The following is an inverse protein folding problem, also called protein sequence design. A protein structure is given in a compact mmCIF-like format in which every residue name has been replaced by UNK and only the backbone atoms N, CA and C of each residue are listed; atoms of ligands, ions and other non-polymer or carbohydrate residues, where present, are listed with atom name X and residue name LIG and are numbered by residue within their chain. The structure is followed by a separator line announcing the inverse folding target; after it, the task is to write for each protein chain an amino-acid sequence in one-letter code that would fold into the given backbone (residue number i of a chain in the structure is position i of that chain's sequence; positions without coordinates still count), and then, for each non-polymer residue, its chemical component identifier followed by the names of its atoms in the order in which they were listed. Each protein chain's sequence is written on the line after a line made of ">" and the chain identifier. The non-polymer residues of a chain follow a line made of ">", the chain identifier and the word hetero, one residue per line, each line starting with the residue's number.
data_IF_758475799202
#
_entry.id   IF_758475799202
#
_cell.length_a   1.000
_cell.length_b   1.000
_cell.length_c   1.000
_cell.angle_alpha   90.00
_cell.angle_beta   90.00
_cell.angle_gamma   90.00
#
_symmetry.space_group_name_H-M   'P 1'
#
loop_
_entity.id
_entity.type
_entity.pdbx_description
1 polymer ?
#
# COMPACT_ATOMS: atom_id res chain seq x y z
N UNK A 1 -5.45 0.08 -29.26
CA UNK A 1 -4.89 0.12 -27.81
C UNK A 1 -3.54 0.34 -27.35
N UNK A 2 -2.55 -0.19 -27.90
CA UNK A 2 -1.28 0.13 -27.67
C UNK A 2 -1.16 2.26 -28.00
N UNK A 3 -1.46 3.06 -28.82
CA UNK A 3 -1.63 4.45 -28.80
C UNK A 3 -2.21 5.11 -27.51
N UNK A 4 -3.35 4.12 -27.11
CA UNK A 4 -4.00 4.79 -25.93
C UNK A 4 -2.71 4.68 -24.64
N UNK A 5 -2.31 3.45 -24.59
CA UNK A 5 -1.09 2.88 -22.85
C UNK A 5 0.06 4.06 -23.44
N UNK A 6 0.68 4.38 -24.79
CA UNK A 6 1.35 5.48 -24.74
C UNK A 6 0.75 6.93 -24.45
N UNK A 7 -0.10 7.24 -24.85
CA UNK A 7 -1.05 8.40 -24.38
C UNK A 7 -0.37 8.50 -22.82
N UNK A 8 -0.76 7.59 -21.84
CA UNK A 8 -0.55 7.52 -20.51
C UNK A 8 0.61 7.49 -19.82
N UNK A 9 1.63 6.96 -20.06
CA UNK A 9 3.07 6.92 -19.81
C UNK A 9 3.52 8.95 -20.02
N UNK A 10 2.79 9.24 -21.20
CA UNK A 10 3.10 11.12 -21.27
C UNK A 10 2.64 11.47 -20.38
N UNK A 11 1.98 11.63 -19.11
CA UNK A 11 1.48 12.18 -17.96
C UNK A 11 2.58 11.75 -17.19
N UNK A 12 3.38 12.72 -16.69
CA UNK A 12 4.55 12.80 -15.63
C UNK A 12 3.28 12.14 -14.20
N UNK A 13 2.75 12.86 -13.94
CA UNK A 13 1.74 12.43 -12.54
C UNK A 13 1.48 10.93 -12.78
N UNK A 14 1.05 10.47 -13.63
CA UNK A 14 0.57 9.03 -13.78
C UNK A 14 2.05 8.10 -13.45
N UNK A 15 2.70 8.55 -14.25
CA UNK A 15 4.34 7.86 -14.11
C UNK A 15 4.53 7.88 -11.93
N UNK A 16 4.64 8.76 -11.73
CA UNK A 16 4.96 8.92 -10.16
C UNK A 16 3.75 8.22 -9.62
N UNK A 17 2.49 8.35 -10.18
CA UNK A 17 1.25 7.57 -9.23
C UNK A 17 1.38 5.92 -9.48
N UNK A 18 1.90 5.40 -10.51
CA UNK A 18 2.63 4.29 -10.76
C UNK A 18 3.29 3.63 -10.14
N UNK A 19 4.32 4.00 -9.89
CA UNK A 19 5.57 3.96 -9.28
C UNK A 19 4.62 3.64 -7.57
N UNK A 20 4.06 4.97 -7.63
CA UNK A 20 4.01 4.70 -5.52
C UNK A 20 2.34 3.35 -5.54
N UNK A 21 1.83 3.25 -6.37
CA UNK A 21 0.75 2.05 -6.65
C UNK A 21 1.47 0.60 -6.36
N UNK A 22 2.68 0.49 -7.48
CA UNK A 22 3.41 -0.31 -7.12
C UNK A 22 4.08 -0.80 -5.96
N UNK A 23 4.43 0.14 -5.68
CA UNK A 23 5.17 -0.18 -4.53
C UNK A 23 4.72 -0.13 -2.75
N UNK A 24 3.18 0.23 -3.30
CA UNK A 24 2.45 0.02 -2.08
C UNK A 24 1.53 -1.59 -2.24
N UNK A 25 0.63 -1.66 -3.44
CA UNK A 25 0.28 -2.79 -3.57
C UNK A 25 0.96 -4.26 -3.33
N UNK A 26 2.08 -4.55 -4.45
CA UNK A 26 2.94 -5.20 -4.82
C UNK A 26 3.43 -6.31 -3.57
N UNK A 27 3.16 -5.58 -2.15
CA UNK A 27 3.67 -6.58 -1.54
C UNK A 27 2.73 -6.82 0.27
N UNK A 28 1.40 -5.98 -0.36
CA UNK A 28 0.82 -5.89 0.78
C UNK A 28 -0.49 -7.70 1.11
N UNK A 29 -0.40 -8.16 -0.41
CA UNK A 29 -1.00 -9.11 -0.43
C UNK A 29 0.34 -10.16 0.60
N UNK A 30 1.39 -9.83 0.81
CA UNK A 30 1.99 -10.63 1.39
C UNK A 30 2.16 -10.97 3.36
N UNK A 31 1.24 -10.31 3.33
CA UNK A 31 1.36 -10.07 5.49
C UNK A 31 0.17 -11.15 5.55
N UNK A 32 -0.64 -11.62 4.90
CA UNK A 32 -1.43 -12.64 4.87
C UNK A 32 -1.08 -13.94 5.23
N UNK A 33 -0.05 -14.39 4.16
CA UNK A 33 0.65 -15.72 3.87
C UNK A 33 1.54 -15.47 5.19
N UNK A 34 2.41 -14.63 5.59
CA UNK A 34 3.38 -14.75 6.08
C UNK A 34 3.14 -14.71 7.94
N UNK A 35 1.85 -14.34 7.74
CA UNK A 35 1.37 -13.84 9.23
C UNK A 35 0.75 -15.76 9.68
N UNK A 36 0.10 -16.11 8.86
CA UNK A 36 -0.21 -17.22 9.42
C UNK A 36 1.55 -18.36 9.43
N UNK A 37 2.14 -18.20 8.85
CA UNK A 37 3.53 -18.79 8.58
C UNK A 37 4.06 -18.85 10.29
N UNK A 38 4.33 -17.09 10.65
CA UNK A 38 4.42 -16.47 11.20
C UNK A 38 4.12 -17.06 13.09
N UNK A 39 2.51 -17.10 13.01
CA UNK A 39 2.02 -17.97 13.98
C UNK A 39 2.15 -19.28 14.25
N UNK A 40 1.87 -19.46 12.72
CA UNK A 40 2.62 -21.31 13.22
C UNK A 40 3.72 -21.76 13.69
N UNK A 41 4.80 -21.09 13.31
CA UNK A 41 5.95 -21.57 13.72
C UNK A 41 6.27 -20.89 15.05
N UNK A 42 5.51 -20.23 15.54
CA UNK A 42 5.03 -19.09 16.85
C UNK A 42 4.34 -20.65 17.89
N UNK A 43 4.11 -21.50 17.38
CA UNK A 43 3.09 -22.61 18.56
C UNK A 43 1.86 -22.37 18.28
N UNK A 44 1.33 -21.44 17.89
CA UNK A 44 -0.09 -20.85 18.12
C UNK A 44 -0.90 -22.08 17.00
N UNK A 45 -2.14 -21.73 17.74
CA UNK A 45 -2.90 -22.62 17.32
C UNK A 45 -3.74 -22.10 15.93
N UNK A 46 -4.10 -22.80 14.51
CA UNK A 46 -4.31 -22.46 13.34
C UNK A 46 -5.89 -21.44 13.62
N UNK A 47 -6.59 -21.84 14.30
CA UNK A 47 -7.71 -21.04 15.23
C UNK A 47 -7.76 -19.65 15.62
N UNK A 48 -6.95 -19.29 16.09
CA UNK A 48 -5.61 -17.65 16.32
C UNK A 48 -4.68 -17.21 15.05
N UNK A 49 -4.84 -18.13 14.13
CA UNK A 49 -4.80 -17.24 13.46
C UNK A 49 -5.53 -16.74 12.57
N UNK A 50 -6.69 -17.91 12.03
CA UNK A 50 -7.90 -17.19 11.41
C UNK A 50 -8.76 -16.09 12.12
N UNK A 51 -8.75 -16.19 13.43
CA UNK A 51 -8.94 -14.77 14.38
C UNK A 51 -8.44 -13.85 13.98
N UNK A 52 -7.22 -13.77 13.64
CA UNK A 52 -6.55 -12.39 13.47
C UNK A 52 -6.48 -11.94 12.12
N UNK A 53 -6.92 -12.93 11.31
CA UNK A 53 -6.81 -12.67 9.72
C UNK A 53 -8.03 -12.10 9.77
N UNK A 54 -9.47 -12.94 10.17
CA UNK A 54 -10.87 -11.83 10.52
C UNK A 54 -10.76 -10.54 11.27
N UNK A 55 -9.97 -10.51 12.15
CA UNK A 55 -9.73 -9.09 12.50
C UNK A 55 -9.58 -7.85 11.61
N UNK A 56 -7.94 -8.51 10.89
CA UNK A 56 -7.38 -7.43 9.84
C UNK A 56 -8.43 -7.30 8.91
N UNK A 57 -9.30 -8.15 8.03
CA UNK A 57 -10.44 -7.47 7.40
C UNK A 57 -11.44 -6.61 7.92
N UNK A 58 -11.95 -6.93 8.96
CA UNK A 58 -12.99 -5.77 10.03
C UNK A 58 -12.13 -4.84 9.80
N UNK A 59 -11.18 -4.68 10.04
CA UNK A 59 -10.49 -3.07 10.64
C UNK A 59 -10.23 -2.76 9.09
N UNK A 60 -9.77 -3.35 8.03
CA UNK A 60 -9.59 -2.78 6.68
C UNK A 60 -10.59 -2.23 5.80
N UNK A 61 -12.11 -3.44 6.23
CA UNK A 61 -13.57 -3.11 5.87
C UNK A 61 -14.04 -1.22 6.55
N UNK A 62 -13.44 -1.50 7.47
CA UNK A 62 -14.11 0.18 8.73
C UNK A 62 -12.87 1.28 8.12
N UNK A 63 -11.99 0.86 8.02
CA UNK A 63 -11.03 1.55 7.58
C UNK A 63 -11.24 2.14 5.96
N UNK A 64 -11.94 1.41 5.08
CA UNK A 64 -12.30 1.59 3.67
C UNK A 64 -13.37 2.60 3.76
N UNK A 65 -14.34 2.48 4.75
CA UNK A 65 -15.76 3.04 4.83
C UNK A 65 -15.00 4.66 5.60
N UNK A 66 -14.57 4.25 6.65
CA UNK A 66 -13.87 5.73 6.95
C UNK A 66 -13.16 7.19 6.13
N UNK A 67 -12.13 6.09 5.66
CA UNK A 67 -11.20 6.87 4.18
C UNK A 67 -12.46 6.93 3.06
N UNK A 68 -12.52 6.82 2.67
CA UNK A 68 -14.01 6.83 1.38
C UNK A 68 -14.83 8.03 1.82
N UNK A 69 -14.94 8.03 3.35
CA UNK A 69 -15.96 9.26 3.99
C UNK A 69 -14.75 10.35 3.51
N UNK A 70 -14.00 10.47 4.01
CA UNK A 70 -12.58 11.78 3.91
C UNK A 70 -12.20 11.47 2.69
N UNK A 71 -12.02 11.02 1.90
CA UNK A 71 -11.93 11.33 0.53
C UNK A 71 -12.86 12.48 -0.35
N UNK A 72 -14.29 12.62 0.28
CA UNK A 72 -14.97 13.05 -0.04
C UNK A 72 -15.14 14.67 0.35
N UNK A 73 -14.26 14.73 1.17
CA UNK A 73 -14.33 16.29 2.72
C UNK A 73 -13.23 17.02 1.13
N UNK A 74 -14.00 17.49 0.94
CA UNK A 74 -13.38 19.65 0.22
C UNK A 74 -12.01 20.22 0.38
N UNK A 75 -11.81 19.51 2.05
CA UNK A 75 -10.36 20.06 2.47
C UNK A 75 -9.43 19.59 2.62
N UNK A 76 -9.59 18.21 2.91
CA UNK A 76 -8.75 17.41 2.83
C UNK A 76 -7.98 17.12 1.14
N UNK A 77 -6.37 17.18 1.53
CA UNK A 77 -5.78 16.83 0.08
C UNK A 77 -5.71 15.04 -0.06
N UNK A 78 -6.38 14.19 -1.05
CA UNK A 78 -6.16 13.07 -1.46
C UNK A 78 -4.89 12.32 -0.90
N UNK A 79 -4.14 13.10 -1.59
CA UNK A 79 -2.21 12.71 -1.68
C UNK A 79 -1.84 13.13 -0.18
N UNK A 80 -1.88 13.87 0.32
CA UNK A 80 -1.60 14.41 1.69
C UNK A 80 -2.03 13.06 3.06
N UNK A 81 -3.09 12.72 2.26
CA UNK A 81 -4.12 11.44 3.76
C UNK A 81 -3.61 9.87 2.46
N UNK A 82 -3.20 10.13 1.65
CA UNK A 82 -2.45 8.70 1.50
C UNK A 82 -1.31 8.50 1.52
N UNK A 83 -0.59 9.50 1.86
CA UNK A 83 1.00 9.78 2.21
C UNK A 83 1.20 9.31 3.72
N UNK A 84 0.49 9.76 4.27
CA UNK A 84 -0.01 9.52 5.50
C UNK A 84 0.05 8.62 6.43
N UNK A 85 -1.23 7.92 5.87
CA UNK A 85 -1.72 7.02 6.18
C UNK A 85 -0.88 5.77 6.05
N UNK A 86 -0.26 5.71 4.47
CA UNK A 86 1.00 4.95 4.03
C UNK A 86 2.19 4.73 4.89
N UNK A 87 2.35 6.01 5.20
CA UNK A 87 3.80 5.96 6.53
C UNK A 87 3.53 5.21 7.73
N UNK A 88 2.28 5.71 8.19
CA UNK A 88 1.38 5.01 9.27
C UNK A 88 1.34 3.36 9.43
N UNK A 89 0.99 2.87 8.66
CA UNK A 89 0.56 1.78 8.26
C UNK A 89 2.26 1.06 7.26
N UNK A 90 3.12 1.62 6.94
CA UNK A 90 4.26 0.63 6.93
C UNK A 90 5.23 0.22 8.14
N UNK A 91 4.95 1.96 9.14
CA UNK A 91 6.17 1.74 10.70
C UNK A 91 5.35 0.83 11.26
N UNK A 92 3.65 0.51 11.49
CA UNK A 92 2.96 -0.77 11.99
C UNK A 92 3.73 -1.93 11.70
N UNK A 93 3.39 -2.40 10.12
CA UNK A 93 3.98 -3.60 9.50
C UNK A 93 5.40 -3.96 10.22
N UNK A 94 6.30 -2.47 10.38
CA UNK A 94 7.76 -2.75 10.62
C UNK A 94 8.34 -3.18 11.95
N UNK A 95 7.16 -2.49 12.82
CA UNK A 95 7.32 -2.60 14.46
C UNK A 95 6.62 -4.13 14.81
N UNK A 96 5.54 -4.77 13.69
CA UNK A 96 5.02 -6.36 13.85
C UNK A 96 6.42 -7.21 14.29
N UNK A 97 6.96 -7.60 14.15
CA UNK A 97 8.51 -8.40 14.90
C UNK A 97 8.60 -8.32 15.71
N UNK A 98 8.65 -7.04 16.53
CA UNK A 98 9.35 -6.44 17.74
C UNK A 98 8.57 -6.92 18.77
N UNK A 99 7.38 -6.94 18.80
CA UNK A 99 6.12 -7.14 19.62
C UNK A 99 6.37 -8.57 20.20
N UNK A 100 6.79 -9.42 19.49
CA UNK A 100 7.26 -11.11 19.69
C UNK A 100 6.08 -12.08 19.52
N UNK A 101 6.60 -12.80 19.13
CA UNK A 101 5.46 -13.89 18.60
C UNK A 101 4.39 -14.24 19.72
N UNK A 102 4.83 -14.43 20.52
CA UNK A 102 4.15 -14.58 21.82
C UNK A 102 2.89 -13.76 22.15
N UNK A 103 2.97 -12.41 22.31
CA UNK A 103 2.45 -11.26 22.25
C UNK A 103 1.23 -11.36 21.51
N UNK A 104 0.36 -12.24 21.29
CA UNK A 104 -0.77 -12.14 20.04
C UNK A 104 -1.82 -11.17 20.36
N UNK A 105 -1.95 -10.81 21.29
CA UNK A 105 -2.90 -9.14 21.34
C UNK A 105 -2.55 -7.97 20.77
N UNK A 106 -0.84 -8.19 20.98
CA UNK A 106 -0.08 -6.75 20.47
C UNK A 106 0.02 -6.99 18.87
N UNK A 107 0.31 -8.22 18.28
CA UNK A 107 0.10 -8.53 17.02
C UNK A 107 -1.52 -7.93 16.17
N UNK A 108 -2.53 -8.74 17.14
CA UNK A 108 -3.72 -8.11 16.78
C UNK A 108 -4.05 -6.79 16.46
N UNK A 109 -3.24 -6.00 17.50
CA UNK A 109 -3.63 -4.38 17.45
C UNK A 109 -2.50 -3.81 16.43
N UNK A 110 -1.57 -4.63 15.76
CA UNK A 110 -0.27 -3.76 14.88
C UNK A 110 -1.04 -4.05 13.79
N UNK A 111 -1.42 -5.20 13.88
CA UNK A 111 -2.10 -6.01 12.20
C UNK A 111 -3.46 -5.02 11.85
N UNK A 112 -4.46 -5.18 12.96
CA UNK A 112 -5.31 -4.00 13.25
C UNK A 112 -5.36 -2.94 12.59
N UNK A 113 -4.32 -2.02 13.25
CA UNK A 113 -3.53 -0.85 12.87
C UNK A 113 -3.44 -0.67 11.48
N UNK A 114 -2.08 -1.54 10.70
CA UNK A 114 -1.47 -1.45 9.80
C UNK A 114 -3.00 -1.38 8.21
N UNK A 115 -4.11 -2.35 8.59
CA UNK A 115 -4.75 -2.68 7.91
C UNK A 115 -5.56 -1.61 7.64
N UNK A 116 -6.24 -0.82 9.06
CA UNK A 116 -7.00 0.23 8.80
C UNK A 116 -6.51 1.54 8.13
N UNK A 117 -4.98 1.83 8.49
CA UNK A 117 -4.64 2.55 7.73
C UNK A 117 -4.45 2.17 6.10
N UNK A 118 -3.90 1.46 5.90
CA UNK A 118 -3.77 0.96 4.11
C UNK A 118 -5.12 0.69 3.90
N UNK A 119 -6.22 0.83 4.05
CA UNK A 119 -7.34 0.67 3.16
C UNK A 119 -7.48 2.16 2.64
N UNK A 120 -6.79 3.33 3.11
CA UNK A 120 -6.71 4.87 2.63
C UNK A 120 -6.02 4.77 1.11
N UNK A 121 -5.09 4.19 0.77
CA UNK A 121 -4.44 3.88 -0.41
C UNK A 121 -5.07 2.91 -1.28
N UNK A 122 -5.70 2.28 -0.82
CA UNK A 122 -6.56 1.05 -1.54
C UNK A 122 -7.82 1.81 -2.14
N UNK A 123 -8.24 2.67 -1.74
CA UNK A 123 -9.84 3.84 -2.02
C UNK A 123 -9.25 4.63 -2.89
N UNK A 124 -8.56 5.59 -2.05
CA UNK A 124 -7.70 7.04 -2.46
C UNK A 124 -7.04 6.28 -3.77
N UNK A 125 -6.27 5.37 -4.23
CA UNK A 125 -5.42 5.26 -5.08
C UNK A 125 -6.45 4.75 -6.46
N UNK A 126 -7.68 4.54 -6.31
CA UNK A 126 -8.78 3.82 -7.65
C UNK A 126 -9.01 5.43 -7.94
N UNK A 127 -9.51 6.73 -6.79
CA UNK A 127 -10.26 7.77 -7.15
C UNK A 127 -9.10 8.70 -7.66
N UNK A 128 -8.06 9.00 -7.01
CA UNK A 128 -6.62 9.67 -7.76
C UNK A 128 -6.41 9.14 -9.38
N UNK A 129 -6.48 7.63 -9.44
CA UNK A 129 -6.40 7.07 -10.52
C UNK A 129 -7.26 7.77 -11.53
N UNK A 130 -8.29 7.60 -11.61
CA UNK A 130 -9.40 8.14 -12.17
C UNK A 130 -9.32 9.61 -12.70
N UNK A 131 -8.87 10.50 -11.73
CA UNK A 131 -8.86 12.15 -11.60
C UNK A 131 -7.62 12.13 -12.85
N UNK A 132 -6.56 11.51 -12.47
CA UNK A 132 -5.47 11.54 -13.14
C UNK A 132 -5.26 11.24 -14.71
N UNK A 133 -6.30 10.19 -15.34
CA UNK A 133 -6.23 9.40 -16.34
C UNK A 133 -7.59 9.48 -17.17
N UNK A 134 -8.41 10.27 -16.43
CA UNK A 134 -9.84 10.32 -16.83
C UNK A 134 -10.34 8.83 -16.45
N UNK A 135 -11.82 8.89 -16.64
CA UNK A 135 -12.58 7.80 -16.41
C UNK A 135 -12.61 6.87 -17.99
N UNK A 136 -13.06 7.60 -18.77
CA UNK A 136 -12.66 6.60 -20.41
C UNK A 136 -11.60 5.65 -20.15
N UNK A 137 -9.64 6.14 -19.81
CA UNK A 137 -9.12 5.21 -19.79
C UNK A 137 -8.78 4.50 -18.33
N UNK A 138 -9.30 4.93 -17.05
CA UNK A 138 -9.61 4.11 -16.20
C UNK A 138 -8.63 2.31 -16.19
N UNK A 139 -9.74 1.64 -16.91
CA UNK A 139 -9.88 0.52 -17.32
C UNK A 139 -8.82 0.06 -17.57
N UNK A 140 -8.07 0.51 -18.32
CA UNK A 140 -6.69 0.14 -18.85
C UNK A 140 -5.51 0.69 -18.45
N UNK A 141 -5.45 1.85 -17.71
CA UNK A 141 -4.34 2.15 -16.70
C UNK A 141 -4.67 1.11 -15.51
N UNK A 142 -6.04 0.80 -15.04
CA UNK A 142 -6.23 0.22 -13.73
C UNK A 142 -5.20 -1.40 -13.90
N UNK A 143 -5.73 -1.81 -14.66
CA UNK A 143 -5.57 -3.41 -15.75
C UNK A 143 -4.41 -3.54 -15.88
N UNK A 144 -3.37 -2.10 -16.26
CA UNK A 144 -2.07 -2.04 -16.40
C UNK A 144 -1.06 -2.06 -15.15
N UNK A 145 -1.60 -1.14 -13.88
CA UNK A 145 -1.33 -1.23 -12.74
C UNK A 145 -1.54 -2.79 -12.02
N UNK A 146 -2.30 -3.19 -12.05
CA UNK A 146 -2.78 -4.64 -12.02
C UNK A 146 -1.87 -5.95 -12.30
N UNK A 147 -1.60 -5.64 -13.72
CA UNK A 147 -0.19 -6.78 -14.29
C UNK A 147 0.95 -6.41 -13.38
N UNK A 148 1.53 -5.29 -13.65
CA UNK A 148 2.60 -4.33 -12.86
C UNK A 148 2.66 -5.37 -11.43
N UNK A 149 1.91 -4.69 -11.25
CA UNK A 149 1.37 -5.56 -9.10
C UNK A 149 1.70 -6.90 -9.12
N UNK A 150 0.99 -7.83 -10.43
CA UNK A 150 1.40 -9.01 -10.26
C UNK A 150 2.88 -9.72 -10.62
N UNK A 151 3.03 -8.59 -11.56
CA UNK A 151 4.65 -9.53 -12.11
C UNK A 151 5.47 -9.19 -10.02
N UNK A 152 5.01 -7.97 -9.79
CA UNK A 152 6.12 -7.53 -7.95
C UNK A 152 5.70 -8.34 -7.44
N UNK A 153 4.61 -8.64 -7.11
CA UNK A 153 4.44 -10.06 -6.42
C UNK A 153 4.95 -11.64 -6.87
N UNK A 154 4.63 -11.95 -8.15
CA UNK A 154 5.55 -13.09 -8.56
C UNK A 154 6.62 -13.07 -8.17
N UNK A 155 7.90 -11.91 -8.34
CA UNK A 155 9.17 -12.07 -7.97
C UNK A 155 9.04 -11.74 -6.25
N UNK A 156 8.47 -10.89 -6.05
CA UNK A 156 8.57 -10.31 -4.53
C UNK A 156 8.36 -11.51 -3.42
N UNK A 157 7.42 -12.69 -3.87
CA UNK A 157 7.35 -13.70 -2.51
C UNK A 157 8.33 -14.46 -2.33
N UNK A 158 8.56 -15.31 -3.79
CA UNK A 158 10.23 -15.92 -3.48
C UNK A 158 10.74 -14.88 -3.06
N UNK A 159 11.76 -13.79 -3.10
CA UNK A 159 12.54 -12.92 -2.80
C UNK A 159 12.32 -13.39 -0.96
N UNK A 160 10.83 -12.50 -0.56
CA UNK A 160 10.55 -12.82 1.27
C UNK A 160 11.18 -14.12 1.68
N UNK A 161 10.68 -15.21 0.96
CA UNK A 161 10.99 -16.32 1.14
C UNK A 161 12.20 -16.93 1.19
N UNK A 162 13.14 -16.24 0.45
CA UNK A 162 14.27 -16.74 0.34
C UNK A 162 15.59 -15.52 1.52
N UNK A 163 14.73 -14.62 1.71
CA UNK A 163 15.37 -13.75 2.71
C UNK A 163 14.47 -14.66 4.33
N UNK A 164 14.05 -15.23 4.23
CA UNK A 164 12.79 -15.89 5.76
C UNK A 164 14.06 -16.89 5.66
N UNK A 165 14.32 -17.74 4.70
CA UNK A 165 15.33 -18.97 4.78
C UNK A 165 16.83 -18.87 5.26
N UNK A 166 17.41 -17.31 4.63
CA UNK A 166 18.65 -16.81 5.19
C UNK A 166 18.91 -16.75 6.21
N UNK A 167 17.99 -15.98 6.45
CA UNK A 167 17.71 -15.30 8.07
C UNK A 167 17.07 -16.37 9.46
N UNK A 168 16.46 -16.44 9.25
CA UNK A 168 15.85 -18.00 10.02
C UNK A 168 14.79 -16.95 10.46
N UNK A 169 14.89 -15.61 10.54
CA UNK A 169 13.52 -14.70 10.96
C UNK A 169 12.60 -13.86 10.03
N UNK A 170 11.20 -13.75 10.24
CA UNK A 170 10.63 -13.16 9.90
C UNK A 170 10.67 -11.49 10.04
N UNK A 171 11.67 -10.89 10.82
CA UNK A 171 11.65 -9.69 10.91
C UNK A 171 12.62 -8.45 9.86
N UNK A 172 13.44 -9.14 9.31
CA UNK A 172 13.93 -8.85 7.99
C UNK A 172 12.71 -8.83 6.85
N UNK A 173 12.32 -9.54 6.85
CA UNK A 173 10.84 -9.65 5.76
C UNK A 173 9.81 -8.52 5.97
N UNK A 174 9.91 -8.09 7.30
CA UNK A 174 8.85 -7.72 7.53
C UNK A 174 9.24 -6.18 7.38
N UNK A 175 10.46 -5.80 8.11
CA UNK A 175 11.21 -4.60 7.71
C UNK A 175 11.42 -4.20 6.51
N UNK A 176 11.63 -5.08 5.69
CA UNK A 176 11.59 -4.70 4.33
C UNK A 176 10.34 -4.42 3.37
N UNK A 177 9.32 -4.88 3.70
CA UNK A 177 7.97 -4.52 3.12
C UNK A 177 7.42 -3.09 3.84
N UNK A 178 7.13 -2.80 4.96
CA UNK A 178 7.14 -1.70 5.94
C UNK A 178 7.93 -0.65 5.49
N UNK A 179 9.25 -0.91 5.00
CA UNK A 179 9.95 0.21 4.21
C UNK A 179 9.50 0.53 3.11
N UNK A 180 9.56 -0.57 2.16
CA UNK A 180 9.28 -0.23 0.70
C UNK A 180 7.54 0.37 0.56
N UNK A 181 6.62 0.35 2.06
CA UNK A 181 5.55 0.75 1.60
C UNK A 181 6.07 2.42 2.07
N UNK A 182 6.78 2.53 3.18
CA UNK A 182 7.26 4.12 3.90
C UNK A 182 7.61 4.56 1.91
N UNK A 183 8.51 3.61 1.49
CA UNK A 183 8.90 4.68 0.01
C UNK A 183 8.07 4.87 -0.64
N UNK A 184 6.60 4.24 -0.75
CA UNK A 184 5.60 4.47 -1.96
C UNK A 184 4.41 5.19 -1.68
N UNK A 185 4.47 5.88 -0.19
CA UNK A 185 3.23 7.06 0.41
C UNK A 185 4.54 7.89 0.06
N UNK A 186 5.90 7.96 0.82
CA UNK A 186 6.64 9.33 0.24
C UNK A 186 6.59 9.48 -1.10
N UNK A 187 6.56 8.81 -1.68
CA UNK A 187 6.39 8.76 -3.63
C UNK A 187 5.27 9.29 -4.01
N UNK A 188 4.33 9.13 -3.51
CA UNK A 188 2.92 9.54 -3.78
C UNK A 188 2.48 11.14 -3.22
N UNK A 189 3.20 11.69 -1.96
CA UNK A 189 3.46 12.63 -1.27
C UNK A 189 4.48 13.49 -1.88
N UNK A 190 5.33 13.39 -3.24
CA UNK A 190 5.91 13.99 -4.81
C UNK A 190 4.93 14.57 -5.21
N UNK A 191 3.62 13.83 -5.53
CA UNK A 191 2.77 14.25 -6.77
C UNK A 191 2.10 15.72 -6.28
N UNK A 192 1.79 16.07 -4.97
CA UNK A 192 0.85 17.37 -4.84
C UNK A 192 2.26 18.23 -4.48
N UNK A 193 3.52 18.34 -4.50
CA UNK A 193 4.74 19.30 -4.63
C UNK A 193 4.80 19.20 -6.12
N UNK A 194 4.96 18.44 -6.65
CA UNK A 194 4.98 18.26 -8.23
C UNK A 194 4.09 19.09 -8.68
N UNK A 195 2.88 19.04 -8.50
CA UNK A 195 1.55 19.91 -9.40
C UNK A 195 1.36 21.25 -8.69
N UNK A 196 2.16 21.56 -7.72
CA UNK A 196 2.13 22.82 -7.12
C UNK A 196 3.15 23.69 -8.22
N UNK A 197 4.09 23.12 -7.81
CA UNK A 197 5.47 23.69 -9.02
C UNK A 197 4.81 23.88 -10.30
N UNK A 198 4.99 22.90 -10.89
CA UNK A 198 3.99 22.65 -12.53
C UNK A 198 3.32 24.20 -12.39
N UNK A 199 1.92 24.51 -11.50
CA UNK A 199 1.18 25.32 -11.25
C UNK A 199 2.08 27.00 -11.85
N UNK A 200 2.78 26.62 -10.83
CA UNK A 200 3.75 27.99 -10.36
C UNK A 200 4.70 28.46 -11.59
N UNK A 201 5.09 27.96 -12.28
CA UNK A 201 5.81 27.68 -13.49
C UNK A 201 5.06 28.15 -14.59
N UNK A 202 3.46 27.76 -14.88
CA UNK A 202 3.19 28.10 -15.80
C UNK A 202 2.77 29.66 -15.55
N UNK A 203 2.29 30.23 -14.27
CA UNK A 203 1.72 31.44 -13.78
C UNK A 203 2.98 32.39 -13.72
N UNK A 204 4.16 32.07 -13.92
CA UNK A 204 5.17 32.97 -14.30
C UNK A 204 5.83 33.46 -15.58
N UNK A 205 5.25 32.23 -16.62
CA UNK A 205 5.43 32.42 -17.82
C UNK A 205 4.06 33.63 -18.69
N UNK A 206 3.06 34.12 -17.83
CA UNK A 206 2.36 35.15 -18.31
C UNK A 206 2.42 36.37 -17.63
#
# INVERSE_FOLDING_TARGET
>A
MISKIYSLFSINTFRILIISIILIWSLDETNFLFLTDLLKSSGHSEQKSTLLIAIIGIADLIGQLFFGYLGDVEYLNPFILWTCTSIIAGVALSIAPLIGSYNIIGLCIVFAIHAFFLAAPNILGNIIMIEVVGMHRYAIAYGFSLLVSGLTSLFGYPLLGLLKDKTHSWTIPFALVGSIMICGGLVAGIIPLYNCYKKQRTNSNY
#
